data_IF_818140138347
#
_entry.id   IF_818140138347
#
_cell.length_a   1.000
_cell.length_b   1.000
_cell.length_c   1.000
_cell.angle_alpha   90.00
_cell.angle_beta   90.00
_cell.angle_gamma   90.00
#
_symmetry.space_group_name_H-M   'P 1'
#
loop_
_entity.id
_entity.type
_entity.pdbx_description
1 polymer ?
#
# COMPACT_ATOMS: atom_id res chain seq x y z
N UNK A 1 -24.49 21.74 3.74
CA UNK A 1 -24.76 22.88 4.54
C UNK A 1 -22.91 23.54 4.41
N UNK A 2 -23.13 24.97 4.04
CA UNK A 2 -22.30 26.06 3.71
C UNK A 2 -21.10 26.55 4.72
N UNK A 3 -19.98 26.13 4.14
CA UNK A 3 -18.99 26.48 5.48
C UNK A 3 -18.76 27.79 5.46
N UNK A 4 -20.16 28.76 6.17
CA UNK A 4 -19.49 30.42 6.36
C UNK A 4 -18.15 30.40 6.89
N UNK A 5 -17.51 31.02 5.84
CA UNK A 5 -15.70 31.63 6.40
C UNK A 5 -16.12 33.02 7.02
N UNK A 6 -15.63 33.13 8.31
CA UNK A 6 -15.79 33.90 8.83
C UNK A 6 -14.16 35.20 9.34
N UNK A 7 -14.32 35.62 8.53
CA UNK A 7 -13.05 36.61 8.41
C UNK A 7 -12.51 37.92 9.63
N UNK A 8 -11.49 37.18 10.28
CA UNK A 8 -11.43 38.08 11.66
C UNK A 8 -10.40 39.31 11.03
N UNK A 9 -10.39 40.48 11.67
CA UNK A 9 -9.60 41.33 11.26
C UNK A 9 -8.80 41.77 12.39
N UNK A 10 -7.88 41.72 13.19
CA UNK A 10 -7.32 42.45 14.42
C UNK A 10 -6.57 43.57 13.47
N UNK A 11 -6.95 44.61 14.46
CA UNK A 11 -6.29 45.93 14.02
C UNK A 11 -5.23 46.25 15.24
N UNK A 12 -6.06 45.76 16.12
CA UNK A 12 -4.74 45.78 17.53
C UNK A 12 -4.67 44.98 17.98
N UNK A 13 -3.37 44.36 19.08
CA UNK A 13 -3.44 43.46 19.99
C UNK A 13 -4.08 43.17 20.95
N UNK A 14 -5.10 44.59 21.69
CA UNK A 14 -5.76 44.05 22.66
C UNK A 14 -6.90 43.25 22.24
N UNK A 15 -7.64 44.01 20.59
CA UNK A 15 -8.77 42.81 19.82
C UNK A 15 -8.70 41.50 20.44
N UNK A 16 -7.21 40.83 20.05
CA UNK A 16 -7.58 39.83 20.07
C UNK A 16 -7.77 38.97 21.18
N UNK A 17 -7.52 39.41 22.13
CA UNK A 17 -8.13 39.10 23.43
C UNK A 17 -9.54 39.00 23.86
N UNK A 18 -9.93 40.30 23.27
CA UNK A 18 -11.46 39.73 23.26
C UNK A 18 -12.18 39.14 22.66
N UNK A 19 -11.57 38.49 21.38
CA UNK A 19 -12.27 37.53 20.46
C UNK A 19 -11.76 36.08 20.99
N UNK A 20 -10.92 35.54 21.88
CA UNK A 20 -10.43 34.88 22.79
C UNK A 20 -11.42 34.29 23.39
N UNK A 21 -12.40 35.33 23.46
CA UNK A 21 -13.60 35.28 24.75
C UNK A 21 -14.89 34.58 23.72
N UNK A 22 -14.93 34.65 22.89
CA UNK A 22 -16.10 34.67 21.74
C UNK A 22 -15.88 32.79 21.78
N UNK A 23 -17.76 32.36 21.87
CA UNK A 23 -18.20 31.01 21.94
C UNK A 23 -17.85 30.45 20.77
N UNK A 24 -17.45 30.46 19.85
CA UNK A 24 -17.23 30.12 18.04
C UNK A 24 -15.61 29.96 18.39
N UNK A 25 -14.91 30.93 18.17
CA UNK A 25 -13.39 30.96 18.34
C UNK A 25 -12.99 29.70 19.46
N UNK A 26 -13.90 29.95 20.79
CA UNK A 26 -13.49 28.93 21.71
C UNK A 26 -13.50 27.70 21.28
N UNK A 27 -14.95 27.10 20.98
CA UNK A 27 -15.25 25.69 20.30
C UNK A 27 -14.04 25.34 19.60
N UNK A 28 -13.94 26.49 18.18
CA UNK A 28 -12.75 26.15 17.32
C UNK A 28 -11.94 25.60 17.79
N UNK A 29 -11.29 26.39 18.87
CA UNK A 29 -9.73 26.45 19.48
C UNK A 29 -9.98 24.96 20.29
N UNK A 30 -10.27 24.97 21.15
CA UNK A 30 -10.88 23.88 22.01
C UNK A 30 -11.19 22.62 20.90
N UNK A 31 -11.27 22.57 20.08
CA UNK A 31 -11.55 21.45 19.11
C UNK A 31 -10.29 21.39 18.85
N UNK A 32 -9.57 21.68 18.09
CA UNK A 32 -8.26 21.67 17.96
C UNK A 32 -7.12 21.20 19.60
N UNK A 33 -7.50 21.74 20.72
CA UNK A 33 -6.61 21.33 21.42
C UNK A 33 -6.94 19.83 21.72
N UNK A 34 -8.08 19.67 21.83
CA UNK A 34 -8.76 18.09 22.30
C UNK A 34 -8.08 17.00 20.79
N UNK A 35 -8.24 17.89 19.69
CA UNK A 35 -7.56 16.89 18.65
C UNK A 35 -5.78 16.20 18.99
N UNK A 36 -5.16 17.35 19.46
CA UNK A 36 -4.04 17.21 19.82
C UNK A 36 -3.42 16.85 21.10
N UNK A 37 -4.38 16.67 22.10
CA UNK A 37 -4.53 15.80 23.59
C UNK A 37 -4.68 14.30 22.86
N UNK A 38 -5.87 13.72 22.34
CA UNK A 38 -5.41 12.39 21.24
C UNK A 38 -4.41 12.26 21.01
N UNK A 39 -3.50 12.78 19.83
CA UNK A 39 -2.73 12.79 18.82
C UNK A 39 -1.59 12.13 19.89
N UNK A 40 -1.66 13.12 21.31
CA UNK A 40 -0.41 12.81 22.18
C UNK A 40 -0.70 11.44 23.39
N UNK A 41 -2.33 11.26 23.58
CA UNK A 41 -2.34 10.36 24.74
C UNK A 41 -2.38 8.96 23.87
N UNK A 42 -2.39 8.90 21.98
CA UNK A 42 -2.50 7.76 21.28
C UNK A 42 -1.18 7.39 20.89
N UNK A 43 0.00 8.67 21.02
CA UNK A 43 1.26 8.38 21.42
C UNK A 43 1.97 7.84 22.84
N UNK A 44 1.18 7.86 23.43
CA UNK A 44 1.74 7.62 24.82
C UNK A 44 1.55 5.86 25.44
N UNK A 45 0.03 5.36 24.08
CA UNK A 45 -1.10 4.12 24.51
C UNK A 45 -0.18 3.14 23.62
N UNK A 46 0.99 3.53 22.59
CA UNK A 46 1.68 2.06 21.84
C UNK A 46 2.70 1.04 22.59
N UNK A 47 2.28 0.13 23.02
CA UNK A 47 2.78 -0.74 23.66
C UNK A 47 4.78 -0.96 22.68
N UNK A 48 5.53 -0.88 23.69
CA UNK A 48 6.68 -0.80 23.43
C UNK A 48 7.31 -2.58 22.36
N UNK A 49 7.57 -2.54 21.90
CA UNK A 49 8.10 -3.88 21.20
C UNK A 49 9.52 -3.49 20.82
N UNK A 50 10.22 -4.57 21.91
CA UNK A 50 11.38 -4.11 21.45
C UNK A 50 11.86 -5.32 21.06
N UNK A 51 12.32 -4.80 19.87
CA UNK A 51 12.71 -6.28 18.93
C UNK A 51 14.64 -6.15 18.88
N UNK A 52 14.98 -7.33 19.36
CA UNK A 52 16.43 -8.07 19.49
C UNK A 52 17.10 -7.78 18.11
N UNK A 53 18.49 -7.29 17.94
CA UNK A 53 19.17 -6.41 16.98
C UNK A 53 19.38 -7.77 16.02
N UNK A 54 19.39 -7.42 14.91
CA UNK A 54 19.53 -8.12 13.76
C UNK A 54 21.11 -8.36 13.17
N UNK A 55 21.73 -9.63 13.06
CA UNK A 55 22.68 -10.50 13.12
C UNK A 55 22.84 -10.06 11.08
N UNK A 56 24.06 -9.23 11.24
CA UNK A 56 24.35 -9.33 9.86
C UNK A 56 24.78 -10.57 8.94
N UNK A 57 24.30 -10.61 8.38
CA UNK A 57 24.86 -11.76 7.16
C UNK A 57 25.42 -11.12 6.09
N UNK A 58 27.07 -11.96 6.18
CA UNK A 58 27.37 -11.36 5.03
C UNK A 58 27.75 -12.51 4.17
N UNK A 59 27.81 -12.64 2.82
CA UNK A 59 28.01 -13.52 1.51
C UNK A 59 28.85 -14.75 2.11
N UNK A 60 28.53 -15.89 1.35
CA UNK A 60 28.97 -17.08 0.44
C UNK A 60 29.69 -17.16 -0.52
N UNK A 61 30.62 -16.97 -0.77
CA UNK A 61 31.85 -16.82 -2.34
C UNK A 61 31.65 -18.36 -2.52
N UNK A 62 31.62 -18.41 -3.55
CA UNK A 62 31.90 -20.01 -4.05
C UNK A 62 33.22 -20.52 -4.40
N UNK A 63 33.47 -21.57 -3.78
CA UNK A 63 34.66 -22.18 -4.54
C UNK A 63 34.48 -23.72 -4.32
N UNK A 64 34.36 -24.48 -5.69
CA UNK A 64 34.16 -25.43 -6.00
C UNK A 64 36.16 -26.21 -5.82
N UNK A 65 35.60 -27.47 -5.48
CA UNK A 65 36.80 -28.82 -5.94
C UNK A 65 35.89 -29.93 -4.99
N UNK A 66 36.00 -31.31 -5.20
CA UNK A 66 36.35 -32.08 -5.23
C UNK A 66 35.98 -33.43 -3.96
N UNK A 67 35.83 -34.28 -4.81
CA UNK A 67 34.80 -35.80 -4.74
C UNK A 67 35.57 -36.97 -3.81
N UNK A 68 35.03 -37.43 -2.22
CA UNK A 68 35.80 -38.99 -2.44
C UNK A 68 34.29 -38.86 -1.20
N UNK A 69 33.59 -40.58 -1.44
CA UNK A 69 32.60 -41.56 -1.04
C UNK A 69 33.01 -42.21 0.61
N UNK A 70 32.42 -42.45 1.22
CA UNK A 70 31.59 -43.44 1.59
C UNK A 70 30.81 -43.23 2.69
N UNK A 71 29.77 -44.35 2.91
CA UNK A 71 28.30 -44.35 3.18
C UNK A 71 28.30 -44.73 4.64
N UNK A 72 27.50 -43.92 5.38
CA UNK A 72 26.88 -45.12 6.75
C UNK A 72 25.57 -44.06 6.74
N UNK A 73 24.53 -44.94 6.87
CA UNK A 73 23.06 -44.82 6.93
C UNK A 73 22.82 -45.21 8.55
N UNK A 74 22.72 -43.97 8.96
CA UNK A 74 22.01 -43.68 10.30
C UNK A 74 21.22 -42.70 10.13
N UNK A 75 19.76 -43.15 9.88
CA UNK A 75 18.47 -42.49 10.08
C UNK A 75 18.34 -41.55 11.32
N UNK A 76 18.41 -40.11 11.59
CA UNK A 76 18.52 -39.47 12.11
C UNK A 76 16.77 -38.94 12.70
N UNK A 77 16.52 -39.01 13.74
CA UNK A 77 15.37 -38.91 14.35
C UNK A 77 15.52 -37.57 15.24
N UNK A 78 16.70 -37.07 15.22
CA UNK A 78 16.92 -35.99 15.39
C UNK A 78 16.67 -35.02 14.18
N UNK A 79 16.24 -35.28 13.08
CA UNK A 79 16.36 -34.12 11.90
C UNK A 79 14.71 -33.60 12.26
N UNK A 80 13.77 -34.38 12.30
CA UNK A 80 12.81 -33.94 12.77
C UNK A 80 12.51 -32.46 14.18
N UNK A 81 13.41 -33.15 15.02
CA UNK A 81 13.77 -31.34 16.11
C UNK A 81 14.58 -30.59 15.57
N UNK A 82 15.79 -30.50 14.41
CA UNK A 82 16.06 -29.61 14.03
C UNK A 82 15.30 -28.80 13.28
N UNK A 83 14.47 -29.53 12.23
CA UNK A 83 13.21 -28.97 11.24
C UNK A 83 12.55 -28.22 11.94
N UNK A 84 12.00 -28.54 13.33
CA UNK A 84 10.72 -27.35 14.21
C UNK A 84 11.92 -26.49 14.92
N UNK A 85 12.94 -26.74 15.08
CA UNK A 85 13.68 -25.32 15.31
C UNK A 85 14.28 -23.90 14.54
N UNK A 86 13.67 -24.57 13.47
CA UNK A 86 13.79 -23.36 12.31
C UNK A 86 12.35 -22.11 12.07
N UNK A 87 11.63 -23.04 12.60
CA UNK A 87 9.81 -22.08 12.48
C UNK A 87 10.37 -20.95 13.48
N UNK A 88 10.51 -19.67 12.94
CA UNK A 88 10.75 -18.33 13.34
C UNK A 88 10.01 -18.22 14.43
N UNK A 89 10.63 -17.73 15.84
CA UNK A 89 9.29 -17.51 17.11
C UNK A 89 8.23 -16.84 16.35
N UNK A 90 7.04 -17.15 16.48
CA UNK A 90 5.61 -16.49 16.18
C UNK A 90 5.13 -15.33 16.94
N UNK A 91 6.06 -14.21 16.74
CA UNK A 91 5.56 -12.83 17.11
C UNK A 91 4.87 -12.51 16.31
N UNK A 92 3.40 -12.10 16.49
CA UNK A 92 2.76 -11.44 15.51
C UNK A 92 0.91 -12.27 15.66
N UNK A 93 1.18 -13.34 16.73
CA UNK A 93 -0.30 -13.72 17.12
C UNK A 93 -0.78 -14.32 15.60
N UNK A 94 -0.01 -15.03 14.55
CA UNK A 94 -0.79 -15.84 13.30
C UNK A 94 -0.67 -15.43 12.23
N UNK A 95 -0.27 -14.15 12.48
CA UNK A 95 -0.56 -13.00 11.11
C UNK A 95 0.67 -13.51 10.20
N UNK A 96 1.96 -13.77 10.48
CA UNK A 96 2.97 -14.02 9.95
C UNK A 96 2.58 -15.37 8.62
N UNK A 97 3.00 -14.89 7.49
CA UNK A 97 3.09 -16.57 6.23
C UNK A 97 4.01 -17.41 7.14
N UNK A 98 3.73 -18.41 7.85
CA UNK A 98 5.18 -19.47 7.64
C UNK A 98 5.26 -20.30 6.96
N UNK A 99 5.07 -20.21 5.93
CA UNK A 99 5.32 -21.21 4.34
C UNK A 99 6.03 -20.44 3.46
N UNK A 100 5.94 -18.84 3.92
CA UNK A 100 6.87 -17.87 3.16
C UNK A 100 6.52 -18.16 1.47
N UNK A 101 5.06 -17.84 1.44
CA UNK A 101 4.15 -18.28 -0.13
C UNK A 101 4.34 -16.86 -0.89
N UNK A 102 4.99 -16.12 -0.72
CA UNK A 102 5.16 -14.61 -1.35
C UNK A 102 5.75 -15.10 -2.85
N UNK A 103 5.25 -14.28 -3.88
CA UNK A 103 5.68 -14.50 -5.35
C UNK A 103 6.85 -14.13 -5.38
N UNK A 104 7.64 -13.70 -4.61
CA UNK A 104 9.12 -12.97 -4.58
C UNK A 104 10.43 -14.03 -3.30
N UNK A 105 11.26 -13.49 -3.86
CA UNK A 105 12.17 -14.00 -2.70
C UNK A 105 12.19 -13.46 -1.71
N UNK A 106 12.09 -14.45 -0.33
CA UNK A 106 11.92 -14.05 1.05
C UNK A 106 13.02 -13.09 1.35
N UNK A 107 12.45 -11.79 2.05
CA UNK A 107 13.50 -11.16 3.20
C UNK A 107 12.47 -10.76 3.74
N UNK A 108 13.31 -10.18 5.32
CA UNK A 108 12.73 -10.16 6.36
C UNK A 108 11.79 -8.65 6.92
N UNK A 109 11.89 -7.68 6.11
CA UNK A 109 11.13 -6.80 5.79
C UNK A 109 9.39 -7.44 5.17
N UNK A 110 9.81 -8.42 4.36
CA UNK A 110 8.43 -8.90 3.94
C UNK A 110 7.14 -8.67 4.87
N UNK A 111 7.01 -9.46 5.90
CA UNK A 111 5.94 -10.11 6.65
C UNK A 111 5.21 -8.93 7.62
N UNK A 112 6.27 -8.10 7.62
CA UNK A 112 6.11 -6.88 8.79
C UNK A 112 4.98 -5.60 7.69
N UNK A 113 5.24 -5.28 6.62
CA UNK A 113 5.18 -4.58 5.52
C UNK A 113 3.54 -5.08 5.05
N UNK A 114 3.35 -6.45 4.76
CA UNK A 114 2.09 -7.31 3.98
C UNK A 114 1.33 -7.28 5.41
N UNK A 115 1.63 -7.49 6.55
CA UNK A 115 1.01 -6.91 7.90
C UNK A 115 -0.03 -5.39 8.04
N UNK A 116 1.29 -4.70 7.82
CA UNK A 116 0.66 -3.32 7.34
C UNK A 116 -0.11 -2.87 6.22
N UNK A 117 0.37 -3.53 5.61
CA UNK A 117 -0.78 -3.40 3.96
C UNK A 117 -2.38 -3.92 4.23
N UNK A 118 -2.55 -4.92 5.06
CA UNK A 118 -3.97 -5.94 5.03
C UNK A 118 -4.00 -5.15 6.54
N UNK A 119 -4.00 -4.75 7.83
CA UNK A 119 -4.17 -4.30 8.31
C UNK A 119 -4.68 -2.02 8.52
N UNK A 120 -4.05 -1.85 7.65
CA UNK A 120 -3.37 -0.49 7.84
C UNK A 120 -4.13 0.15 6.86
N UNK A 121 -4.22 -0.17 5.29
CA UNK A 121 -4.15 0.39 3.96
C UNK A 121 -5.55 -0.42 3.57
N UNK A 122 -5.64 -1.88 3.31
CA UNK A 122 -6.97 -2.93 2.98
C UNK A 122 -8.02 -2.34 3.30
N UNK A 123 -8.49 -1.28 3.92
CA UNK A 123 -9.78 -0.99 4.77
C UNK A 123 -11.06 -1.34 3.93
N UNK A 124 -12.19 -1.03 4.32
CA UNK A 124 -13.12 -1.17 3.50
C UNK A 124 -13.47 0.34 2.83
N UNK A 125 -13.63 0.15 1.54
CA UNK A 125 -14.03 1.37 1.59
C UNK A 125 -15.02 1.45 -0.10
N UNK A 126 -16.45 2.21 0.40
CA UNK A 126 -17.45 2.17 -0.07
C UNK A 126 -17.78 2.00 -1.38
N UNK A 127 -17.05 2.68 -2.41
CA UNK A 127 -16.47 2.75 -3.48
C UNK A 127 -16.66 1.37 -4.11
N UNK A 128 -15.28 0.54 -3.59
CA UNK A 128 -14.79 -0.35 -4.33
C UNK A 128 -15.81 -1.76 -3.55
N UNK A 129 -16.36 -1.59 -2.46
CA UNK A 129 -16.77 -2.75 -1.53
C UNK A 129 -18.14 -3.03 -2.75
N UNK A 130 -18.80 -1.91 -3.01
CA UNK A 130 -20.59 -1.49 -3.36
C UNK A 130 -21.20 -1.97 -2.23
N UNK A 131 -22.78 -1.93 -1.74
CA UNK A 131 -23.85 -1.61 -1.09
C UNK A 131 -23.40 -3.10 -0.86
N UNK A 132 -23.46 -4.18 0.01
CA UNK A 132 -23.77 -5.68 1.12
C UNK A 132 -22.55 -6.47 0.75
N UNK A 133 -21.53 -5.69 -0.03
CA UNK A 133 -19.47 -6.69 0.69
C UNK A 133 -18.75 -5.55 1.28
N UNK A 134 -17.93 -6.25 1.77
CA UNK A 134 -17.02 -5.76 2.31
C UNK A 134 -15.43 -6.34 2.67
N UNK A 135 -14.09 -5.78 2.58
CA UNK A 135 -13.09 -6.16 2.86
C UNK A 135 -12.69 -7.21 1.35
N UNK A 136 -13.19 -6.38 0.48
CA UNK A 136 -13.27 -6.93 -1.12
C UNK A 136 -11.37 -6.82 -1.07
N UNK A 137 -11.11 -5.70 -0.83
CA UNK A 137 -9.19 -5.43 -0.60
C UNK A 137 -8.48 -6.47 -0.27
N UNK A 138 -8.98 -7.20 0.98
CA UNK A 138 -8.66 -8.65 1.81
C UNK A 138 -9.01 -9.81 1.19
N UNK A 139 -10.44 -9.87 0.47
CA UNK A 139 -10.81 -11.24 0.30
C UNK A 139 -10.53 -11.81 -0.87
N UNK A 140 -10.47 -10.41 -2.01
CA UNK A 140 -10.35 -10.48 -3.34
C UNK A 140 -8.91 -10.01 -4.17
N UNK A 141 -8.77 -9.04 -4.03
CA UNK A 141 -7.63 -8.26 -4.11
C UNK A 141 -6.27 -8.78 -4.11
N UNK A 142 -6.60 -8.87 -2.54
CA UNK A 142 -5.19 -9.29 -1.98
C UNK A 142 -4.61 -10.76 -2.70
N UNK A 143 -5.96 -12.13 -2.79
CA UNK A 143 -5.24 -12.97 -3.47
C UNK A 143 -4.76 -12.93 -4.94
N UNK A 144 -5.44 -11.89 -5.43
CA UNK A 144 -4.47 -11.32 -6.66
C UNK A 144 -3.17 -10.97 -6.57
N UNK A 145 -2.91 -10.17 -5.55
CA UNK A 145 -1.54 -9.76 -5.51
C UNK A 145 -0.67 -10.77 -5.70
N UNK A 146 -1.42 -12.06 -4.72
CA UNK A 146 -0.31 -13.09 -4.86
C UNK A 146 0.14 -13.78 -5.61
N UNK A 147 -0.48 -13.49 -6.72
CA UNK A 147 -0.28 -14.06 -7.95
C UNK A 147 0.43 -13.76 -9.31
N UNK A 148 1.54 -12.32 -8.76
CA UNK A 148 1.92 -11.74 -9.92
C UNK A 148 3.16 -11.22 -8.91
N UNK A 149 4.42 -11.56 -8.92
CA UNK A 149 5.62 -10.93 -8.17
C UNK A 149 5.32 -9.00 -8.80
N UNK A 150 5.06 -8.71 -9.81
CA UNK A 150 5.28 -7.58 -10.57
C UNK A 150 4.11 -6.70 -9.52
N UNK A 151 2.89 -6.98 -9.52
CA UNK A 151 2.25 -6.78 -8.59
C UNK A 151 1.91 -6.76 -6.93
N UNK A 152 2.85 -7.87 -6.03
CA UNK A 152 2.88 -7.95 -5.19
C UNK A 152 4.26 -6.50 -4.77
N UNK A 153 5.58 -6.64 -5.50
CA UNK A 153 6.50 -5.45 -5.33
C UNK A 153 6.14 -4.37 -5.33
N UNK A 154 4.67 -3.56 -6.15
CA UNK A 154 3.89 -2.16 -6.01
C UNK A 154 3.17 -2.40 -4.83
N UNK A 155 2.45 -3.23 -4.41
CA UNK A 155 1.80 -3.64 -3.36
C UNK A 155 3.12 -3.29 -1.56
N UNK A 156 4.05 -4.04 -1.96
CA UNK A 156 5.12 -4.03 -0.76
C UNK A 156 5.50 -2.25 -0.54
N UNK A 157 5.74 -1.60 -2.17
CA UNK A 157 6.36 -0.18 -2.11
C UNK A 157 5.22 0.54 -1.66
N UNK A 158 4.14 0.44 -1.71
CA UNK A 158 3.10 1.29 -1.33
C UNK A 158 2.99 1.13 0.38
N UNK A 159 2.82 0.06 0.78
CA UNK A 159 2.89 -0.65 2.24
C UNK A 159 4.23 0.34 3.07
N UNK A 160 5.67 0.42 2.39
CA UNK A 160 6.93 0.78 2.84
C UNK A 160 6.55 2.04 2.91
N UNK A 161 6.13 2.84 1.38
CA UNK A 161 6.24 4.39 1.81
C UNK A 161 5.29 4.83 2.85
N UNK A 162 4.10 4.09 2.43
CA UNK A 162 2.65 4.49 3.91
C UNK A 162 3.82 4.24 5.30
N UNK A 163 4.48 3.04 5.72
CA UNK A 163 4.70 2.90 6.89
C UNK A 163 6.00 3.97 7.35
N UNK A 164 6.77 4.30 6.29
CA UNK A 164 7.60 5.21 6.36
C UNK A 164 7.22 6.49 6.45
N UNK A 165 5.71 7.18 5.99
CA UNK A 165 5.28 8.23 6.14
C UNK A 165 5.03 8.18 7.60
N UNK A 166 4.66 7.16 8.45
CA UNK A 166 4.14 7.28 9.87
C UNK A 166 5.05 7.41 10.70
N UNK A 167 6.13 6.73 10.17
CA UNK A 167 7.39 7.16 11.32
C UNK A 167 7.89 8.70 11.72
N UNK A 168 7.92 8.99 12.83
CA UNK A 168 8.72 10.38 13.54
C UNK A 168 10.14 9.88 13.74
N UNK A 169 10.92 8.75 13.95
CA UNK A 169 11.92 8.48 13.93
C UNK A 169 13.00 7.53 12.51
N UNK A 170 13.14 8.37 11.96
CA UNK A 170 14.26 7.81 10.40
C UNK A 170 15.17 6.46 11.07
N UNK A 171 15.82 6.21 12.15
CA UNK A 171 16.71 5.34 12.80
C UNK A 171 15.89 4.28 12.83
N UNK A 172 14.40 4.33 13.26
CA UNK A 172 13.68 2.48 13.84
C UNK A 172 13.81 1.84 11.97
N UNK A 173 13.50 1.94 11.40
CA UNK A 173 14.24 1.26 10.10
C UNK A 173 14.42 1.61 8.75
N UNK A 174 15.40 1.35 7.75
CA UNK A 174 15.80 2.25 6.88
C UNK A 174 15.56 1.05 5.65
N UNK A 175 13.98 1.07 5.29
CA UNK A 175 13.63 0.83 4.12
C UNK A 175 14.13 1.01 2.71
N UNK A 176 14.51 0.79 2.04
CA UNK A 176 15.31 1.31 0.60
C UNK A 176 14.22 1.40 -0.07
N UNK A 177 13.54 2.40 -0.38
CA UNK A 177 12.55 3.13 -1.12
C UNK A 177 12.18 3.26 -2.67
N UNK A 178 13.56 3.44 -2.83
CA UNK A 178 14.11 3.82 -4.36
C UNK A 178 14.60 2.61 -5.05
N UNK A 179 14.92 1.37 -4.13
CA UNK A 179 15.52 0.04 -4.79
C UNK A 179 14.33 -0.74 -5.14
N UNK A 180 13.19 -0.90 -3.96
CA UNK A 180 11.75 -1.50 -3.84
C UNK A 180 11.30 -1.22 -5.37
N UNK A 181 10.88 1.04 -5.32
CA UNK A 181 10.83 1.22 -6.80
C UNK A 181 11.10 0.63 -7.92
N UNK A 182 12.50 0.47 -7.73
CA UNK A 182 12.88 0.44 -9.19
C UNK A 182 12.40 -1.21 -9.67
N UNK A 183 12.54 -2.40 -8.06
CA UNK A 183 12.47 -3.37 -8.95
C UNK A 183 10.93 -3.73 -9.23
N UNK A 184 9.98 -2.61 -8.36
CA UNK A 184 8.69 -2.82 -8.83
C UNK A 184 8.34 -2.54 -10.73
N UNK A 185 9.54 -1.25 -10.80
CA UNK A 185 9.24 -1.15 -12.33
C UNK A 185 9.46 -2.09 -13.35
N UNK A 186 11.23 -2.57 -12.95
CA UNK A 186 11.41 -4.06 -13.50
C UNK A 186 10.63 -5.21 -13.76
N UNK A 187 9.88 -5.53 -12.48
CA UNK A 187 8.70 -6.77 -12.51
C UNK A 187 8.03 -6.38 -13.49
N UNK A 188 7.09 -4.99 -13.36
CA UNK A 188 6.44 -4.77 -14.41
C UNK A 188 6.37 -4.89 -15.79
N UNK A 189 7.89 -4.28 -16.58
CA UNK A 189 8.26 -4.04 -17.71
C UNK A 189 8.74 -5.84 -17.63
N UNK A 190 9.72 -6.32 -17.12
CA UNK A 190 9.80 -7.87 -17.49
C UNK A 190 8.51 -9.11 -17.47
N UNK A 191 7.08 -8.50 -17.12
CA UNK A 191 5.93 -8.70 -16.75
C UNK A 191 5.26 -8.45 -18.73
N UNK A 192 5.34 -7.36 -19.04
CA UNK A 192 4.99 -6.99 -20.02
C UNK A 192 5.94 -7.54 -21.26
N UNK A 193 6.79 -7.80 -20.92
CA UNK A 193 7.97 -8.76 -22.47
C UNK A 193 7.68 -9.89 -22.38
N UNK A 194 7.29 -10.74 -21.18
CA UNK A 194 6.78 -12.31 -21.25
C UNK A 194 5.47 -12.35 -21.84
N UNK A 195 4.63 -11.32 -21.29
CA UNK A 195 3.20 -11.68 -22.18
C UNK A 195 3.12 -11.21 -23.73
N UNK A 196 2.52 -12.49 -24.78
CA UNK A 196 1.87 -12.30 -25.65
C UNK A 196 1.60 -11.14 -25.71
N UNK A 197 1.94 -10.38 -26.96
CA UNK A 197 1.21 -8.71 -27.70
C UNK A 197 0.11 -8.79 -27.75
N UNK A 198 -1.18 -10.20 -27.07
CA UNK A 198 -2.45 -10.29 -27.47
C UNK A 198 -3.28 -10.26 -25.69
N UNK A 199 -2.48 -10.84 -24.55
CA UNK A 199 -2.93 -10.95 -24.13
C UNK A 199 -1.78 -10.17 -22.75
N UNK A 200 -2.53 -9.20 -21.88
CA UNK A 200 -2.58 -8.46 -20.47
C UNK A 200 -3.10 -9.47 -19.62
N UNK A 201 -2.97 -9.79 -18.40
CA UNK A 201 -3.93 -10.27 -17.90
C UNK A 201 -3.75 -9.33 -16.61
N UNK A 202 -5.09 -9.87 -15.66
CA UNK A 202 -5.45 -8.82 -14.68
C UNK A 202 -4.55 -8.42 -13.62
N UNK A 203 -4.06 -9.20 -12.89
CA UNK A 203 -2.78 -8.67 -11.97
C UNK A 203 -2.05 -7.53 -12.82
N UNK A 204 -1.61 -7.88 -13.69
CA UNK A 204 -0.55 -6.82 -14.35
C UNK A 204 -0.89 -5.40 -14.49
N UNK A 205 -2.20 -5.74 -15.10
CA UNK A 205 -3.02 -4.23 -14.75
C UNK A 205 -3.38 -3.56 -13.43
N UNK A 206 -3.68 -4.68 -12.74
CA UNK A 206 -3.65 -4.04 -11.08
C UNK A 206 -2.42 -3.22 -10.77
N UNK A 207 -1.19 -3.90 -11.27
CA UNK A 207 -0.01 -3.89 -10.84
C UNK A 207 0.38 -2.29 -11.59
N UNK A 208 -0.01 -2.06 -12.75
CA UNK A 208 0.41 -0.66 -13.17
C UNK A 208 -0.43 0.12 -13.20
N UNK A 209 -1.91 0.06 -12.82
CA UNK A 209 -2.81 0.87 -11.96
C UNK A 209 -2.15 1.26 -10.59
N UNK A 210 -1.66 0.03 -9.82
CA UNK A 210 -1.31 0.48 -7.99
C UNK A 210 0.39 1.52 -8.26
N UNK A 211 0.80 1.44 -9.48
CA UNK A 211 2.03 1.89 -10.10
C UNK A 211 2.09 3.25 -9.87
N UNK A 212 0.59 3.47 -11.08
CA UNK A 212 0.26 4.92 -11.18
C UNK A 212 -0.13 5.51 -10.00
N UNK A 213 -1.07 4.56 -8.71
CA UNK A 213 -1.07 5.48 -7.17
C UNK A 213 -0.28 5.59 -6.69
N UNK A 214 0.98 4.84 -6.48
CA UNK A 214 2.29 5.66 -5.75
C UNK A 214 2.44 6.51 -6.53
N UNK A 215 3.23 6.39 -7.58
CA UNK A 215 3.52 7.80 -8.11
C UNK A 215 2.42 9.48 -8.31
N UNK A 216 1.66 9.28 -8.15
CA UNK A 216 0.62 9.93 -7.58
C UNK A 216 0.60 10.57 -6.20
N UNK A 217 1.05 9.77 -5.71
CA UNK A 217 0.84 10.10 -3.91
C UNK A 217 2.64 10.54 -3.26
N UNK A 218 3.43 9.62 -4.13
CA UNK A 218 5.22 9.55 -3.43
C UNK A 218 5.71 10.64 -4.64
N UNK A 219 5.15 10.85 -5.88
CA UNK A 219 6.03 10.64 -7.13
C UNK A 219 6.11 11.57 -7.55
N UNK A 220 6.24 11.60 -8.98
CA UNK A 220 6.41 12.82 -9.89
C UNK A 220 4.79 12.89 -10.74
N UNK A 221 4.04 13.79 -11.03
CA UNK A 221 2.88 13.32 -12.26
C UNK A 221 3.53 13.42 -13.55
N UNK A 222 4.79 13.69 -13.99
CA UNK A 222 5.55 12.71 -14.77
C UNK A 222 5.32 11.69 -15.28
N UNK A 223 6.02 10.36 -13.88
CA UNK A 223 5.88 9.26 -13.94
C UNK A 223 4.58 8.51 -13.70
N UNK A 224 3.62 9.29 -13.11
CA UNK A 224 1.86 9.22 -13.29
C UNK A 224 1.56 8.82 -14.39
N UNK A 225 1.58 9.76 -14.87
CA UNK A 225 1.14 10.11 -16.64
C UNK A 225 1.58 8.70 -17.22
N UNK A 226 2.67 8.72 -17.32
CA UNK A 226 3.31 7.42 -17.98
C UNK A 226 2.99 5.97 -17.24
N UNK A 227 2.79 5.74 -16.62
CA UNK A 227 2.01 4.83 -15.75
C UNK A 227 0.85 4.40 -16.40
N UNK A 228 0.13 5.69 -16.28
CA UNK A 228 -1.92 5.79 -16.90
C UNK A 228 -1.96 5.83 -18.15
N UNK A 229 -1.26 6.22 -18.74
CA UNK A 229 -0.82 5.72 -20.27
C UNK A 229 -0.68 4.70 -20.99
N UNK A 230 0.67 3.91 -19.92
CA UNK A 230 0.53 2.62 -19.71
C UNK A 230 -0.85 1.27 -19.33
N UNK A 231 -1.25 2.34 -19.04
CA UNK A 231 -2.97 1.46 -17.74
C UNK A 231 -3.97 1.50 -19.03
N UNK A 232 -4.01 2.91 -19.58
CA UNK A 232 -5.07 3.01 -20.89
C UNK A 232 -4.94 1.59 -22.11
N UNK A 233 -3.72 1.78 -22.48
CA UNK A 233 -3.13 1.03 -23.34
C UNK A 233 -3.63 -0.97 -22.70
N UNK A 234 -2.85 -1.40 -21.70
CA UNK A 234 -3.22 -2.59 -20.61
C UNK A 234 -4.79 -3.06 -21.51
N UNK A 235 -5.46 -1.55 -20.54
CA UNK A 235 -6.91 -1.91 -20.54
C UNK A 235 -7.86 -2.32 -21.84
N UNK A 236 -7.12 -1.48 -22.76
CA UNK A 236 -7.50 -1.52 -24.49
C UNK A 236 -7.15 -3.11 -24.90
N UNK A 237 -5.93 -3.79 -24.21
CA UNK A 237 -5.97 -4.66 -24.81
C UNK A 237 -6.85 -5.97 -24.04
N UNK A 238 -7.09 -5.94 -22.99
CA UNK A 238 -8.08 -6.71 -22.28
C UNK A 238 -9.75 -6.43 -22.28
N UNK A 239 -9.85 -5.63 -23.83
CA UNK A 239 -11.24 -5.44 -24.22
C UNK A 239 -11.74 -4.29 -23.45
N UNK A 240 -11.69 -3.26 -22.72
CA UNK A 240 -12.11 -2.55 -22.27
C UNK A 240 -12.43 -2.68 -20.34
N UNK A 241 -12.24 -1.30 -19.86
CA UNK A 241 -12.86 -1.40 -18.09
C UNK A 241 -13.93 -2.30 -18.11
N UNK A 242 -14.99 -3.06 -18.68
CA UNK A 242 -15.79 -4.14 -18.92
C UNK A 242 -15.13 -5.53 -18.33
N UNK A 243 -14.18 -5.58 -18.91
CA UNK A 243 -13.19 -6.69 -19.67
C UNK A 243 -12.47 -7.19 -18.01
N UNK A 244 -12.42 -6.41 -17.40
CA UNK A 244 -12.06 -6.51 -16.35
C UNK A 244 -12.02 -7.24 -15.21
N UNK A 245 -11.15 -8.42 -14.51
CA UNK A 245 -11.90 -9.55 -13.87
C UNK A 245 -12.39 -8.86 -12.42
N UNK A 246 -12.25 -9.46 -11.23
CA UNK A 246 -12.81 -9.50 -9.93
C UNK A 246 -14.44 -9.04 -9.51
N UNK A 247 -15.23 -9.65 -10.22
CA UNK A 247 -15.94 -9.06 -10.26
C UNK A 247 -16.40 -7.80 -10.67
N UNK A 248 -15.54 -6.81 -11.52
CA UNK A 248 -15.68 -5.75 -11.95
C UNK A 248 -15.16 -4.73 -10.33
N UNK A 249 -14.49 -5.86 -9.58
CA UNK A 249 -13.40 -4.50 -8.36
C UNK A 249 -12.42 -3.88 -8.99
N UNK A 250 -11.87 -4.77 -9.86
CA UNK A 250 -10.20 -4.41 -10.83
C UNK A 250 -10.67 -2.85 -11.34
N UNK A 251 -12.07 -2.84 -12.30
CA UNK A 251 -12.72 -1.78 -12.47
C UNK A 251 -12.85 -0.63 -11.74
N UNK A 252 -12.93 -1.03 -10.53
CA UNK A 252 -13.44 -0.40 -9.79
C UNK A 252 -12.57 0.73 -9.18
N UNK A 253 -11.21 -0.53 -8.64
CA UNK A 253 -10.07 0.03 -8.36
C UNK A 253 -9.29 1.42 -9.11
N UNK A 254 -8.96 1.16 -10.44
CA UNK A 254 -8.69 1.80 -11.90
C UNK A 254 -9.43 3.08 -11.66
N UNK A 255 -10.72 2.93 -12.12
CA UNK A 255 -11.69 4.17 -11.93
C UNK A 255 -11.32 5.20 -10.67
N UNK A 256 -10.97 4.62 -9.31
CA UNK A 256 -10.68 4.98 -7.96
C UNK A 256 -9.82 5.65 -8.25
N UNK A 257 -8.65 5.36 -8.68
CA UNK A 257 -7.53 5.69 -8.70
C UNK A 257 -7.09 7.23 -9.78
N UNK A 258 -7.59 6.67 -11.00
CA UNK A 258 -7.83 7.86 -11.98
C UNK A 258 -8.62 9.45 -11.26
N UNK A 259 -9.67 8.92 -10.75
CA UNK A 259 -10.33 9.95 -10.03
C UNK A 259 -9.53 10.79 -8.85
N UNK A 260 -9.04 10.09 -8.07
CA UNK A 260 -8.78 10.28 -6.87
C UNK A 260 -7.54 11.13 -7.15
N UNK A 261 -6.42 10.38 -8.07
CA UNK A 261 -5.25 11.21 -8.28
C UNK A 261 -5.79 12.73 -9.06
N UNK A 262 -7.05 12.50 -10.24
CA UNK A 262 -6.99 13.98 -11.04
C UNK A 262 -7.42 14.74 -10.29
N UNK A 263 -8.47 14.63 -9.01
CA UNK A 263 -8.56 15.63 -7.84
C UNK A 263 -7.95 15.87 -7.21
N UNK A 264 -6.41 15.15 -6.71
CA UNK A 264 -5.57 15.83 -6.46
C UNK A 264 -4.62 16.97 -6.86
N UNK A 265 -4.24 16.13 -7.95
CA UNK A 265 -3.42 17.22 -8.88
C UNK A 265 -3.88 18.05 -9.40
N UNK A 266 -5.74 18.24 -9.67
CA UNK A 266 -5.96 19.14 -10.73
C UNK A 266 -5.70 18.68 -11.83
N UNK A 267 -5.76 17.73 -12.65
CA UNK A 267 -5.63 17.50 -13.29
C UNK A 267 -6.80 16.27 -14.22
N UNK A 268 -6.74 16.11 -15.61
CA UNK A 268 -7.54 15.81 -16.24
C UNK A 268 -7.89 14.01 -16.44
N UNK A 269 -9.14 13.25 -15.93
CA UNK A 269 -9.53 12.27 -15.73
C UNK A 269 -8.70 11.31 -17.42
N UNK A 270 -8.35 10.40 -17.24
CA UNK A 270 -7.54 9.31 -17.90
C UNK A 270 -8.63 8.63 -18.73
N UNK A 271 -9.72 8.14 -17.69
CA UNK A 271 -11.07 7.71 -18.35
C UNK A 271 -12.13 8.21 -17.93
N UNK A 272 -12.26 9.35 -18.81
CA UNK A 272 -13.41 10.32 -18.84
C UNK A 272 -14.85 9.01 -19.55
N UNK A 273 -15.78 9.98 -18.29
CA UNK A 273 -16.99 8.90 -18.33
C UNK A 273 -17.37 7.71 -17.70
N UNK A 274 -15.95 7.33 -17.10
CA UNK A 274 -15.85 5.43 -16.30
C UNK A 274 -16.63 5.74 -15.44
N UNK A 275 -17.43 5.01 -14.64
CA UNK A 275 -18.04 4.72 -13.68
C UNK A 275 -17.75 3.92 -12.63
N UNK A 276 -18.13 3.65 -11.41
CA UNK A 276 -18.12 2.67 -10.60
C UNK A 276 -18.84 1.28 -11.30
N UNK A 277 -19.64 1.63 -11.27
CA UNK A 277 -20.83 1.06 -11.49
C UNK A 277 -21.74 1.40 -13.00
N UNK A 278 -21.48 0.71 -14.39
CA UNK A 278 -21.94 1.43 -15.39
C UNK A 278 -23.36 2.06 -15.35
N UNK A 279 -23.37 3.20 -15.95
CA UNK A 279 -24.83 4.27 -16.05
C UNK A 279 -25.22 4.76 -14.46
N UNK A 280 -24.28 4.71 -12.88
CA UNK A 280 -24.65 4.83 -12.01
C UNK A 280 -23.64 6.62 -11.95
N UNK A 281 -24.22 7.28 -11.23
CA UNK A 281 -23.21 8.88 -10.95
C UNK A 281 -22.13 8.36 -9.73
N UNK A 282 -20.97 9.00 -9.89
CA UNK A 282 -20.23 9.02 -9.15
C UNK A 282 -20.18 9.86 -7.98
N UNK A 283 -19.32 9.06 -6.55
CA UNK A 283 -19.90 9.76 -5.27
C UNK A 283 -18.34 11.06 -5.90
N UNK A 284 -18.59 11.84 -5.08
CA UNK A 284 -17.39 12.97 -4.93
C UNK A 284 -16.55 11.89 -4.57
N UNK A 285 -14.60 12.62 -4.79
CA UNK A 285 -13.70 11.93 -4.62
C UNK A 285 -13.14 12.33 -3.76
N UNK A 286 -12.96 11.30 -2.79
CA UNK A 286 -12.39 11.27 -1.37
C UNK A 286 -10.80 10.60 -1.07
N UNK A 287 -10.26 11.65 -1.50
CA UNK A 287 -8.45 11.72 -1.40
C UNK A 287 -7.90 11.46 0.36
N UNK A 288 -8.65 11.25 1.43
CA UNK A 288 -8.49 10.69 2.69
C UNK A 288 -7.95 9.21 2.32
N UNK A 289 -9.17 8.37 2.09
CA UNK A 289 -9.00 7.64 1.96
C UNK A 289 -7.92 6.89 0.65
N UNK A 290 -7.59 7.94 -0.24
CA UNK A 290 -6.50 7.48 -1.17
C UNK A 290 -5.04 7.61 -0.72
N UNK A 291 -5.05 8.63 0.51
CA UNK A 291 -3.37 9.37 1.07
C UNK A 291 -3.55 8.28 2.51
N UNK A 292 -4.66 7.14 2.67
CA UNK A 292 -4.47 6.54 3.98
C UNK A 292 -4.10 7.32 5.44
N UNK A 293 -4.97 8.86 5.09
CA UNK A 293 -5.61 8.93 6.72
C UNK A 293 -6.97 9.27 6.69
N UNK A 294 -7.03 8.15 7.61
CA UNK A 294 -8.06 8.50 8.22
C UNK A 294 -8.12 8.86 9.79
#
# INVERSE_FOLDING_TARGET
MGTDFVFINVKKPKDALHLAKEPEIRAHVTRHQWKQSEARASALRKPKLELAPVFDDRSHKSAAADFTRESQYREPVESLLEILAAIPPQLGGLRVDSFQSYPIPFRSCIPLLVDHYLVSMAVDIPELDQPGNRGLLRTSWFPLVMTEPSLFLVILLLAASHYASLQSDPHEMKLNLLGLRCEAVQAINSALEVQQSQYVNDALVGAIAKMASYEAMFGSMDAYNVHMNGLLRAVSLRGGLSSLGLGGLLRRIVVWIDRNSAFLHGSALHFPGASFVPGQPLPDPNPGHFLGSS
#
